data_IF_484719989354
#
_entry.id   IF_484719989354
#
_cell.length_a   1.000
_cell.length_b   1.000
_cell.length_c   1.000
_cell.angle_alpha   90.00
_cell.angle_beta   90.00
_cell.angle_gamma   90.00
#
_symmetry.space_group_name_H-M   'P 1'
#
loop_
_entity.id
_entity.type
_entity.pdbx_description
1 polymer ?
#
# COMPACT_ATOMS: atom_id res chain seq x y z
N UNK A 1 16.00 22.87 13.60
CA UNK A 1 14.83 23.17 13.43
C UNK A 1 14.08 22.94 11.94
N UNK A 2 13.57 21.91 11.73
CA UNK A 2 12.71 21.50 10.50
C UNK A 2 10.99 22.50 10.61
N UNK A 3 11.11 22.71 9.65
CA UNK A 3 10.00 23.42 9.08
C UNK A 3 8.84 22.78 8.56
N UNK A 4 7.98 22.13 9.03
CA UNK A 4 7.19 21.86 8.34
C UNK A 4 6.19 22.39 7.86
N UNK A 5 6.56 22.34 6.38
CA UNK A 5 5.38 23.06 5.53
C UNK A 5 4.23 22.64 5.44
N UNK A 6 3.58 23.71 5.93
CA UNK A 6 1.76 23.49 6.28
C UNK A 6 1.50 24.20 4.90
N UNK A 7 1.00 23.04 4.48
CA UNK A 7 0.25 23.24 2.90
C UNK A 7 -0.58 24.14 3.49
N UNK A 8 -0.65 25.11 3.10
CA UNK A 8 -1.80 26.65 2.72
C UNK A 8 -2.98 25.93 2.40
N UNK A 9 -3.89 25.69 3.47
CA UNK A 9 -5.24 25.07 2.91
C UNK A 9 -5.89 26.38 1.56
N UNK A 10 -5.36 27.42 1.63
CA UNK A 10 -6.03 28.39 0.28
C UNK A 10 -5.42 27.73 -0.57
N UNK A 11 -4.10 26.98 -0.93
CA UNK A 11 -3.36 26.47 -2.28
C UNK A 11 -4.38 24.97 -2.22
N UNK A 12 -4.54 24.18 -1.30
CA UNK A 12 -5.19 23.19 -1.41
C UNK A 12 -7.11 23.42 -2.58
N UNK A 13 -7.27 24.21 -2.18
CA UNK A 13 -8.52 24.94 -2.93
C UNK A 13 -8.52 25.25 -4.78
N UNK A 14 -6.94 25.14 -4.70
CA UNK A 14 -6.70 25.29 -5.92
C UNK A 14 -6.62 23.58 -6.49
N UNK A 15 -7.24 23.30 -7.80
CA UNK A 15 -6.90 22.25 -8.83
C UNK A 15 -5.51 21.47 -8.67
N UNK A 16 -5.22 19.97 -8.17
CA UNK A 16 -3.52 19.69 -8.64
C UNK A 16 -3.78 19.94 -10.59
N UNK A 17 -2.15 20.22 -10.56
CA UNK A 17 -2.26 20.04 -12.04
C UNK A 17 -2.48 18.67 -12.90
N UNK A 18 -2.91 19.20 -14.16
CA UNK A 18 -3.25 18.01 -14.59
C UNK A 18 -2.40 16.78 -15.06
N UNK A 19 -0.98 17.12 -14.96
CA UNK A 19 0.05 16.13 -15.34
C UNK A 19 0.15 15.52 -14.23
N UNK A 20 0.49 14.53 -14.06
CA UNK A 20 0.52 13.39 -12.71
C UNK A 20 2.34 12.78 -12.97
N UNK A 21 2.83 12.83 -12.01
CA UNK A 21 3.95 11.93 -12.29
C UNK A 21 3.74 10.58 -11.67
N UNK A 22 4.09 9.73 -12.21
CA UNK A 22 4.22 8.14 -11.39
C UNK A 22 5.76 7.47 -11.50
N UNK A 23 5.55 6.65 -10.01
CA UNK A 23 7.11 6.07 -9.65
C UNK A 23 6.83 4.23 -9.13
N UNK A 24 7.91 4.12 -9.10
CA UNK A 24 7.87 2.56 -9.00
C UNK A 24 7.84 2.23 -7.67
N UNK A 25 8.87 2.71 -7.16
CA UNK A 25 9.00 2.71 -5.88
C UNK A 25 8.56 3.90 -4.56
N UNK A 26 8.43 3.53 -3.49
CA UNK A 26 8.68 5.03 -2.43
C UNK A 26 8.78 4.63 -0.79
N UNK A 27 9.72 5.21 -0.45
CA UNK A 27 10.14 4.65 1.29
C UNK A 27 9.59 5.79 2.08
N UNK A 28 8.60 5.26 2.95
CA UNK A 28 7.91 6.04 4.02
C UNK A 28 7.35 5.01 4.70
N UNK A 29 7.45 6.22 5.76
CA UNK A 29 7.22 5.52 7.52
C UNK A 29 8.03 4.47 7.90
N UNK A 30 9.41 4.22 7.10
CA UNK A 30 10.52 3.22 7.59
C UNK A 30 9.92 1.64 6.49
N UNK A 31 8.99 1.88 5.82
CA UNK A 31 8.74 0.99 4.93
C UNK A 31 9.15 1.29 3.58
N UNK A 32 9.77 0.31 2.53
CA UNK A 32 9.99 0.24 1.22
C UNK A 32 9.02 -0.15 0.07
N UNK A 33 8.01 0.22 -0.48
CA UNK A 33 6.76 0.25 -1.63
C UNK A 33 7.28 -0.17 -2.39
N UNK A 34 6.75 -0.95 -3.03
CA UNK A 34 7.13 -1.10 -4.82
C UNK A 34 5.49 -1.71 -5.28
N UNK A 35 5.64 -0.76 -6.54
CA UNK A 35 4.34 -1.21 -8.06
C UNK A 35 4.44 -2.75 -7.78
N UNK A 36 3.24 -3.35 -8.30
CA UNK A 36 2.90 -4.58 -8.47
C UNK A 36 3.97 -5.22 -9.79
N UNK A 37 3.80 -3.90 -11.08
CA UNK A 37 4.73 -4.06 -12.35
C UNK A 37 5.93 -3.61 -11.49
N UNK A 38 6.84 -3.70 -10.67
CA UNK A 38 8.09 -3.19 -11.10
C UNK A 38 8.59 -4.66 -10.06
N UNK A 39 7.50 -4.98 -8.98
CA UNK A 39 7.99 -6.21 -8.35
C UNK A 39 7.90 -7.82 -9.29
N UNK A 40 6.66 -7.59 -10.28
CA UNK A 40 7.14 -9.15 -11.28
C UNK A 40 8.00 -8.75 -11.70
N UNK A 41 8.87 -10.42 -11.35
CA UNK A 41 9.96 -11.52 -11.73
C UNK A 41 10.86 -11.37 -10.95
N UNK A 42 10.77 -10.50 -9.57
CA UNK A 42 11.76 -9.98 -8.59
C UNK A 42 11.58 -11.29 -7.24
N UNK A 43 12.12 -11.42 -6.47
CA UNK A 43 12.21 -12.13 -4.88
C UNK A 43 11.62 -11.86 -4.33
N UNK A 44 11.30 -10.60 -4.11
CA UNK A 44 10.29 -9.53 -3.07
C UNK A 44 9.54 -9.03 -3.53
N UNK A 45 8.35 -9.09 -2.78
CA UNK A 45 7.31 -8.27 -3.27
C UNK A 45 6.65 -7.75 -2.41
N UNK A 46 6.95 -6.23 -2.67
CA UNK A 46 6.59 -4.96 -1.21
C UNK A 46 5.89 -3.98 -1.59
N UNK A 47 4.61 -4.91 -2.64
CA UNK A 47 3.75 -4.27 -3.23
C UNK A 47 2.23 -4.45 -2.10
N UNK A 48 2.36 -5.04 -1.13
CA UNK A 48 1.08 -5.04 0.14
C UNK A 48 0.97 -4.02 1.20
N UNK A 49 -0.13 -3.62 1.02
CA UNK A 49 -0.43 -2.26 1.52
C UNK A 49 -1.52 -2.77 2.79
N UNK A 50 -1.53 -1.90 3.65
CA UNK A 50 -2.50 -2.32 4.55
C UNK A 50 -2.96 -0.90 5.60
N UNK A 51 -4.31 -0.42 5.14
CA UNK A 51 -4.09 0.89 6.36
C UNK A 51 -5.41 0.73 7.36
N UNK A 52 -5.23 1.18 8.36
CA UNK A 52 -6.18 1.18 9.32
C UNK A 52 -7.76 1.90 9.00
N UNK A 53 -8.79 1.22 8.93
CA UNK A 53 -10.09 1.27 8.58
C UNK A 53 -10.45 2.65 10.12
N UNK A 54 -11.10 3.82 9.35
CA UNK A 54 -11.80 4.52 10.57
C UNK A 54 -13.29 4.83 10.34
N UNK A 55 -13.96 3.89 10.52
CA UNK A 55 -15.38 3.81 11.10
C UNK A 55 -15.37 4.15 11.82
N UNK A 56 -16.85 4.65 12.01
CA UNK A 56 -18.01 5.06 12.92
C UNK A 56 -18.66 4.05 13.74
N UNK A 57 -18.73 2.77 13.37
CA UNK A 57 -18.96 1.38 13.46
C UNK A 57 -18.11 0.97 14.80
N UNK A 58 -18.73 -0.01 15.48
CA UNK A 58 -18.08 -0.86 16.43
C UNK A 58 -16.76 -1.78 16.35
N UNK A 59 -16.65 -2.03 15.00
CA UNK A 59 -16.15 -3.19 14.51
C UNK A 59 -14.57 -2.07 13.17
N UNK A 60 -13.54 -1.76 13.57
CA UNK A 60 -12.36 -1.27 12.90
C UNK A 60 -12.11 -2.64 12.07
N UNK A 61 -12.21 -2.49 10.62
CA UNK A 61 -11.46 -3.63 9.94
C UNK A 61 -10.54 -2.95 9.23
N UNK A 62 -9.33 -3.53 9.58
CA UNK A 62 -8.20 -2.66 8.18
C UNK A 62 -8.18 -3.16 6.92
N UNK A 63 -8.36 -2.30 6.25
CA UNK A 63 -8.17 -2.59 4.63
C UNK A 63 -6.76 -3.67 4.38
N UNK A 64 -6.92 -3.94 3.09
CA UNK A 64 -5.61 -4.87 2.79
C UNK A 64 -6.05 -5.02 1.22
N UNK A 65 -4.59 -4.36 0.24
CA UNK A 65 -4.78 -4.33 -1.19
C UNK A 65 -3.15 -4.51 -1.26
N UNK A 66 -2.76 -4.37 -2.95
CA UNK A 66 -1.77 -4.05 -3.66
C UNK A 66 -1.57 -2.96 -4.48
N UNK A 67 -0.68 -2.26 -3.96
CA UNK A 67 -0.27 -1.02 -4.74
C UNK A 67 -0.01 -1.10 -6.07
N UNK A 68 -0.96 -0.62 -7.13
CA UNK A 68 -1.03 -0.52 -8.28
C UNK A 68 0.16 0.65 -9.11
N UNK A 69 -0.24 1.52 -8.40
CA UNK A 69 0.62 2.94 -8.63
C UNK A 69 0.79 3.96 -7.91
N UNK A 70 1.82 4.71 -7.93
CA UNK A 70 2.28 5.80 -7.39
C UNK A 70 2.04 6.87 -7.85
N UNK A 71 1.20 7.70 -7.33
CA UNK A 71 1.11 9.06 -8.02
C UNK A 71 1.43 9.97 -7.20
N UNK A 72 2.12 11.36 -8.04
CA UNK A 72 2.56 12.53 -7.15
C UNK A 72 1.17 13.49 -7.86
N UNK A 73 0.61 13.51 -7.36
CA UNK A 73 0.06 15.22 -7.27
C UNK A 73 0.89 16.74 -6.80
N UNK A 74 1.38 17.32 -7.73
CA UNK A 74 1.63 18.67 -7.71
C UNK A 74 0.27 19.72 -7.82
N UNK A 75 0.63 20.74 -7.01
CA UNK A 75 -0.22 22.10 -6.65
C UNK A 75 1.08 23.17 -6.58
N UNK A 76 0.39 23.85 -8.20
CA UNK A 76 0.87 25.26 -8.28
C UNK A 76 2.28 25.75 -7.69
N UNK A 77 3.08 24.92 -6.70
CA UNK A 77 4.62 24.86 -6.91
C UNK A 77 5.23 24.08 -6.13
N UNK A 78 6.54 23.21 -6.59
CA UNK A 78 7.15 22.13 -6.41
C UNK A 78 7.21 21.94 -4.97
N UNK A 79 7.22 22.69 -3.68
CA UNK A 79 6.75 22.48 -2.43
C UNK A 79 5.66 21.89 -2.08
N UNK A 80 4.47 22.41 -3.50
CA UNK A 80 3.30 21.41 -2.83
C UNK A 80 2.75 20.05 -3.23
N UNK A 81 3.50 19.27 -2.74
CA UNK A 81 3.36 17.72 -3.86
C UNK A 81 2.70 16.90 -2.60
N UNK A 82 1.77 16.05 -2.95
CA UNK A 82 1.04 14.99 -2.30
C UNK A 82 1.03 13.44 -3.37
N UNK A 83 1.45 12.50 -2.32
CA UNK A 83 2.04 11.59 -3.20
C UNK A 83 0.42 10.28 -2.48
N UNK A 84 0.05 9.78 -3.32
CA UNK A 84 -1.14 9.01 -3.11
C UNK A 84 -0.65 7.32 -3.98
N UNK A 85 -0.94 6.30 -3.12
CA UNK A 85 -1.09 5.01 -3.59
C UNK A 85 -2.18 4.88 -4.37
N UNK A 86 -2.60 4.19 -5.42
CA UNK A 86 -3.40 3.78 -6.41
C UNK A 86 -3.20 2.13 -6.00
N UNK A 87 -4.14 1.63 -4.82
CA UNK A 87 -4.51 0.26 -4.84
C UNK A 87 -5.68 -0.28 -5.23
N UNK A 88 -4.90 -1.95 -5.18
CA UNK A 88 -6.27 -2.90 -5.80
C UNK A 88 -6.58 -3.42 -4.17
N UNK A 89 -7.58 -3.30 -3.58
CA UNK A 89 -8.14 -3.67 -2.45
C UNK A 89 -8.80 -5.14 -2.65
N UNK A 90 -8.66 -5.78 -1.36
CA UNK A 90 -9.66 -7.10 -0.97
C UNK A 90 -10.82 -6.57 -0.39
N UNK A 91 -12.04 -7.71 -0.65
CA UNK A 91 -13.20 -7.40 -0.11
C UNK A 91 -13.05 -7.52 1.45
N UNK A 92 -13.38 -6.62 2.44
CA UNK A 92 -13.66 -6.48 3.93
C UNK A 92 -14.73 -7.71 4.46
N UNK A 93 -15.64 -8.06 3.27
CA UNK A 93 -16.66 -8.65 4.19
C UNK A 93 -15.63 -10.17 4.36
N UNK A 94 -16.80 -10.88 5.46
CA UNK A 94 -16.72 -12.42 5.17
C UNK A 94 -16.28 -13.49 4.10
N UNK A 95 -16.57 -13.14 3.12
CA UNK A 95 -16.51 -13.88 1.48
C UNK A 95 -14.43 -13.07 1.69
N UNK A 96 -14.06 -12.26 2.00
CA UNK A 96 -12.76 -11.16 1.21
C UNK A 96 -11.55 -11.68 2.61
N UNK A 97 -12.04 -11.59 3.22
CA UNK A 97 -11.53 -11.56 4.93
C UNK A 97 -11.73 -12.95 6.16
N UNK A 98 -11.08 -12.99 6.76
CA UNK A 98 -11.29 -14.31 7.89
C UNK A 98 -10.45 -14.12 8.85
N UNK A 99 -10.70 -14.23 10.13
CA UNK A 99 -9.73 -14.62 11.52
C UNK A 99 -9.14 -16.07 11.10
N UNK A 100 -8.22 -16.82 11.11
CA UNK A 100 -7.89 -18.32 11.28
C UNK A 100 -8.33 -18.91 12.56
N UNK A 101 -9.21 -19.46 12.89
CA UNK A 101 -9.30 -19.61 14.81
C UNK A 101 -8.40 -20.56 15.39
N UNK A 102 -7.87 -21.11 14.76
CA UNK A 102 -6.09 -21.52 15.86
C UNK A 102 -5.59 -20.78 15.62
N UNK A 103 -4.71 -19.73 14.84
CA UNK A 103 -3.44 -19.03 15.18
C UNK A 103 -3.88 -17.83 15.01
N UNK A 104 -4.91 -17.62 14.76
CA UNK A 104 -5.07 -15.90 15.41
C UNK A 104 -5.19 -15.32 13.49
N UNK A 105 -4.16 -15.89 12.54
CA UNK A 105 -4.14 -15.23 11.45
C UNK A 105 -5.02 -15.05 10.89
N UNK A 106 -4.93 -13.87 10.02
CA UNK A 106 -5.73 -12.97 9.17
C UNK A 106 -5.28 -13.46 7.69
N UNK A 107 -6.35 -13.62 7.18
CA UNK A 107 -6.49 -14.32 5.83
C UNK A 107 -7.42 -13.85 5.01
N UNK A 108 -7.02 -13.44 3.95
CA UNK A 108 -7.68 -12.42 2.93
C UNK A 108 -7.69 -13.64 1.09
N UNK A 109 -9.00 -13.74 0.89
CA UNK A 109 -9.46 -14.05 -0.56
C UNK A 109 -8.82 -13.33 -1.48
N UNK A 110 -7.62 -13.89 -1.83
CA UNK A 110 -6.80 -12.74 -3.23
C UNK A 110 -7.82 -12.71 -4.94
N UNK A 111 -8.94 -13.92 -4.60
CA UNK A 111 -10.08 -13.37 -5.24
C UNK A 111 -10.72 -12.30 -5.11
N UNK A 112 -11.71 -12.15 -3.86
CA UNK A 112 -12.81 -11.18 -3.83
C UNK A 112 -12.03 -9.76 -3.56
N UNK A 113 -12.62 -9.04 -4.53
CA UNK A 113 -12.22 -7.61 -4.35
C UNK A 113 -13.56 -6.62 -3.79
N UNK A 114 -12.67 -5.67 -3.14
CA UNK A 114 -13.76 -4.46 -3.39
C UNK A 114 -14.34 -3.93 -4.16
N UNK A 115 -16.24 -3.63 -4.33
CA UNK A 115 -16.66 -3.46 -5.66
C UNK A 115 -16.54 -1.93 -5.93
N UNK A 116 -15.77 -1.50 -4.73
CA UNK A 116 -15.88 0.39 -5.00
C UNK A 116 -15.11 1.16 -5.60
N UNK A 117 -15.10 1.17 -6.96
CA UNK A 117 -14.66 1.58 -7.47
C UNK A 117 -13.87 2.94 -7.11
N UNK A 118 -14.46 3.71 -6.73
CA UNK A 118 -14.13 4.84 -6.13
C UNK A 118 -13.25 5.60 -5.19
N UNK A 119 -13.08 4.30 -4.43
CA UNK A 119 -11.99 4.49 -3.43
C UNK A 119 -10.63 3.75 -3.65
N UNK A 120 -10.01 3.90 -4.33
CA UNK A 120 -8.65 3.57 -5.35
C UNK A 120 -7.27 4.13 -4.02
N UNK A 121 -7.79 5.51 -4.05
CA UNK A 121 -6.74 6.14 -3.67
C UNK A 121 -6.39 6.35 -2.22
N UNK A 122 -5.14 6.30 -1.39
CA UNK A 122 -4.46 6.22 -0.40
C UNK A 122 -3.48 7.05 0.11
N UNK A 123 -3.41 8.10 1.08
CA UNK A 123 -2.52 8.97 1.09
C UNK A 123 -1.27 8.08 1.64
N UNK A 124 -0.48 8.33 1.01
CA UNK A 124 1.14 7.04 0.67
C UNK A 124 1.36 7.07 3.04
N UNK A 125 1.01 7.88 3.67
CA UNK A 125 1.40 8.09 5.15
C UNK A 125 0.56 7.44 6.16
N UNK A 126 -0.62 7.16 5.05
CA UNK A 126 -1.54 6.33 6.15
C UNK A 126 -1.34 4.85 5.95
N UNK A 127 -0.20 4.25 5.00
CA UNK A 127 0.11 3.03 4.63
C UNK A 127 1.05 2.01 5.85
N UNK A 128 0.56 1.21 5.48
CA UNK A 128 1.47 -0.12 6.35
C UNK A 128 1.90 -0.74 5.26
N UNK A 129 3.15 -1.78 5.27
CA UNK A 129 3.39 -2.68 4.51
C UNK A 129 2.95 -4.01 5.32
N UNK A 130 2.72 -4.77 4.26
CA UNK A 130 2.40 -6.20 4.62
C UNK A 130 2.58 -6.94 3.73
N UNK A 131 2.93 -8.00 4.11
CA UNK A 131 3.32 -9.69 2.72
C UNK A 131 1.87 -10.52 2.73
N UNK A 132 1.79 -10.80 1.55
CA UNK A 132 1.08 -12.39 1.35
C UNK A 132 1.67 -13.52 1.15
N UNK A 133 1.10 -14.45 2.05
CA UNK A 133 1.79 -15.77 1.92
C UNK A 133 1.13 -16.95 1.55
N UNK A 134 1.12 -18.04 0.66
CA UNK A 134 0.13 -18.72 0.73
C UNK A 134 0.49 -19.61 1.56
N UNK A 135 -0.86 -20.18 2.15
CA UNK A 135 -1.30 -21.12 3.44
C UNK A 135 -0.62 -22.38 2.51
N UNK A 136 0.23 -23.20 3.10
CA UNK A 136 0.60 -24.79 2.74
C UNK A 136 -0.62 -25.57 2.99
N UNK A 137 -1.41 -25.96 2.12
CA UNK A 137 -2.36 -26.70 2.12
C UNK A 137 -1.99 -28.12 2.83
N UNK A 138 -1.89 -29.24 3.77
CA UNK A 138 -1.33 -30.27 4.33
C UNK A 138 -2.28 -31.05 3.28
N UNK A 139 -3.48 -30.89 3.33
CA UNK A 139 -4.88 -31.75 2.99
C UNK A 139 -5.51 -31.09 1.38
N UNK A 140 -5.47 -31.83 0.17
CA UNK A 140 -5.76 -31.54 -0.91
C UNK A 140 -7.36 -30.51 -0.80
N UNK A 141 -7.57 -29.91 -0.08
CA UNK A 141 -8.50 -28.72 0.37
C UNK A 141 -8.51 -27.93 -0.51
N UNK A 142 -8.86 -27.88 -1.81
CA UNK A 142 -8.85 -26.88 -2.65
C UNK A 142 -9.46 -25.63 -2.27
N UNK A 143 -10.37 -25.76 -1.11
CA UNK A 143 -11.35 -24.69 -1.00
C UNK A 143 -10.23 -22.95 0.10
N UNK A 144 -9.02 -23.86 0.12
CA UNK A 144 -7.76 -22.95 0.55
C UNK A 144 -6.75 -22.25 -0.42
N UNK A 145 -6.99 -22.39 -1.55
CA UNK A 145 -5.81 -22.24 -3.06
C UNK A 145 -6.26 -20.91 -2.73
N UNK A 146 -6.87 -20.17 -3.22
CA UNK A 146 -7.56 -18.63 -2.91
C UNK A 146 -7.13 -17.98 -1.69
N UNK A 147 -6.66 -18.39 -0.22
CA UNK A 147 -6.37 -17.45 0.68
C UNK A 147 -5.10 -17.95 1.03
N UNK A 148 -4.92 -16.10 1.21
CA UNK A 148 -3.11 -15.68 1.80
C UNK A 148 -3.10 -15.27 2.98
N UNK A 149 -2.20 -15.88 3.75
CA UNK A 149 -2.27 -15.07 4.95
C UNK A 149 -1.42 -13.62 5.18
N UNK A 150 -1.68 -13.02 6.14
CA UNK A 150 -1.61 -11.27 6.13
C UNK A 150 -0.27 -11.80 7.29
N UNK A 151 1.00 -11.28 6.72
CA UNK A 151 2.41 -10.71 7.59
C UNK A 151 2.92 -9.50 7.64
N UNK A 152 2.04 -8.39 9.02
CA UNK A 152 2.80 -7.13 9.36
C UNK A 152 4.49 -7.43 9.16
N UNK A 153 4.68 -6.11 8.58
CA UNK A 153 5.96 -6.18 8.66
C UNK A 153 6.58 -4.92 9.55
N UNK A 154 7.28 -4.65 10.13
CA UNK A 154 8.01 -4.04 11.23
C UNK A 154 9.25 -2.78 10.57
N UNK A 155 8.58 -1.80 10.76
CA UNK A 155 9.40 -0.40 9.92
C UNK A 155 11.10 -0.12 10.02
N UNK A 156 11.41 -0.11 8.65
CA UNK A 156 12.91 -0.37 9.35
C UNK A 156 13.78 1.42 8.63
N UNK A 157 13.74 1.90 9.90
CA UNK A 157 14.68 3.21 9.25
C UNK A 157 13.67 4.56 9.38
N UNK A 158 13.76 5.52 8.79
CA UNK A 158 12.95 6.90 9.19
C UNK A 158 12.98 8.32 8.42
N UNK A 159 13.75 7.86 6.53
CA UNK A 159 14.24 8.42 5.71
C UNK A 159 12.94 8.10 4.64
N UNK A 160 12.41 9.28 4.02
CA UNK A 160 11.42 9.14 2.88
C UNK A 160 12.53 9.47 1.84
N UNK A 161 12.37 8.74 0.80
CA UNK A 161 12.75 8.41 -0.42
C UNK A 161 11.82 7.76 -1.81
N UNK A 162 12.07 8.66 -3.20
CA UNK A 162 11.02 8.01 -4.25
C UNK A 162 11.98 7.66 -5.31
N UNK A 163 11.72 6.59 -5.83
CA UNK A 163 12.76 6.10 -7.07
C UNK A 163 12.04 6.46 -8.20
N UNK A 164 12.45 6.70 -9.47
CA UNK A 164 12.38 7.10 -10.66
C UNK A 164 11.21 5.87 -11.45
N UNK A 165 10.75 5.92 -12.37
CA UNK A 165 10.32 4.95 -13.35
C UNK A 165 11.43 4.90 -14.23
N UNK A 166 12.96 5.85 -14.47
CA UNK A 166 13.45 5.79 -15.43
C UNK A 166 15.08 5.07 -14.58
N UNK A 167 15.13 4.90 -13.57
CA UNK A 167 16.37 4.84 -12.36
C UNK A 167 16.69 3.07 -12.21
N UNK A 168 17.16 2.42 -12.87
CA UNK A 168 17.30 1.26 -12.56
C UNK A 168 18.63 1.14 -11.53
N UNK A 169 17.85 1.03 -10.40
CA UNK A 169 18.27 0.18 -9.12
C UNK A 169 19.52 0.15 -8.54
N UNK A 170 20.48 1.07 -8.39
CA UNK A 170 21.28 1.20 -7.49
C UNK A 170 21.51 1.92 -6.43
N UNK A 171 20.82 2.30 -5.90
CA UNK A 171 20.37 3.43 -4.70
C UNK A 171 20.15 2.56 -3.65
N UNK A 172 19.38 1.33 -3.51
CA UNK A 172 18.70 0.92 -2.68
C UNK A 172 19.76 -0.77 -1.94
N UNK A 173 20.74 -0.89 -2.67
CA UNK A 173 21.75 -1.85 -2.17
C UNK A 173 22.75 -1.01 -1.47
N UNK A 174 23.07 -0.03 -0.79
CA UNK A 174 24.14 0.43 -0.16
C UNK A 174 22.76 0.78 1.65
N UNK A 175 21.76 0.36 1.36
CA UNK A 175 21.04 1.04 2.96
C UNK A 175 20.79 -0.32 3.85
N UNK A 176 21.12 -1.51 3.20
CA UNK A 176 21.01 -2.62 4.32
C UNK A 176 22.24 -3.58 4.60
#
# INVERSE_FOLDING_TARGET
>A
MGRSAAISLSLLSLSPERKVKCYNGYFVNGYVFHTEEYGHGRKTYNNGVSVKGSTCSEFEVDYYGKLEELIELQYHSEQNRVFLFKCYWYDTTDRGIRVDPLYGLIEINSKARLCNVNDVFVFVKQCQQVYYTYIPSFRKDQSRVDWLSISKTTPRGRVEVVQNKNEDTSVWDEVF
#
